data_IF_865207664080
#
_entry.id   IF_865207664080
#
_cell.length_a   1.000
_cell.length_b   1.000
_cell.length_c   1.000
_cell.angle_alpha   90.00
_cell.angle_beta   90.00
_cell.angle_gamma   90.00
#
_symmetry.space_group_name_H-M   'P 1'
#
loop_
_entity.id
_entity.type
_entity.pdbx_description
1 polymer ?
#
# COMPACT_ATOMS: atom_id res chain seq x y z
N UNK A 1 21.02 -0.99 74.51
CA UNK A 1 20.32 -1.59 73.36
C UNK A 1 19.84 -0.46 72.51
N UNK A 2 20.46 -0.47 71.01
CA UNK A 2 20.26 -1.70 70.24
C UNK A 2 18.73 -1.94 69.54
N UNK A 3 18.64 -0.96 68.21
CA UNK A 3 19.06 -0.96 67.16
C UNK A 3 18.34 -0.03 65.94
N UNK A 4 18.91 1.58 65.81
CA UNK A 4 19.23 1.77 64.53
C UNK A 4 19.68 1.20 63.80
N UNK A 5 19.62 0.35 63.24
CA UNK A 5 19.73 -0.17 61.59
C UNK A 5 19.25 -0.29 60.31
N UNK A 6 19.63 0.58 59.15
CA UNK A 6 19.40 0.12 57.77
C UNK A 6 18.11 1.00 56.89
N UNK A 7 18.44 2.43 57.27
CA UNK A 7 17.81 3.25 56.13
C UNK A 7 19.40 3.07 55.61
N UNK A 8 19.18 2.88 54.26
CA UNK A 8 20.45 2.40 53.00
C UNK A 8 20.28 0.93 52.54
N UNK A 9 19.70 1.06 51.42
CA UNK A 9 19.27 0.36 50.10
C UNK A 9 18.26 0.87 48.98
N UNK A 10 18.36 2.73 48.94
CA UNK A 10 17.98 2.58 46.80
C UNK A 10 18.77 2.33 46.47
N UNK A 11 18.81 0.99 46.03
CA UNK A 11 19.39 -0.01 44.83
C UNK A 11 18.99 0.76 43.46
N UNK A 12 19.66 1.89 43.42
CA UNK A 12 19.31 2.62 42.12
C UNK A 12 19.47 1.77 40.79
N UNK A 13 18.86 0.93 40.89
CA UNK A 13 18.88 -0.12 40.03
C UNK A 13 17.99 -0.19 39.00
N UNK A 14 17.13 -0.25 37.68
CA UNK A 14 16.57 -0.52 36.76
C UNK A 14 15.85 -1.88 37.18
N UNK A 15 14.29 -1.77 37.68
CA UNK A 15 14.13 -3.07 37.82
C UNK A 15 13.88 -4.38 37.08
N UNK A 16 14.61 -5.37 37.78
CA UNK A 16 14.93 -6.74 37.65
C UNK A 16 13.96 -7.52 36.88
N UNK A 17 13.00 -6.78 36.63
CA UNK A 17 12.21 -7.27 35.80
C UNK A 17 12.04 -6.95 34.09
N UNK A 18 12.88 -5.48 33.80
CA UNK A 18 13.02 -5.28 32.83
C UNK A 18 14.60 -5.87 32.04
N UNK A 19 15.25 -6.57 33.27
CA UNK A 19 16.27 -6.95 32.61
C UNK A 19 16.02 -7.73 31.14
N UNK A 20 15.58 -8.62 30.37
CA UNK A 20 15.28 -9.25 29.39
C UNK A 20 14.94 -7.78 28.01
N UNK A 21 14.64 -6.77 28.44
CA UNK A 21 14.52 -6.26 27.50
C UNK A 21 15.61 -6.19 26.28
N UNK A 22 17.29 -5.32 27.04
CA UNK A 22 17.92 -5.07 25.97
C UNK A 22 18.36 -6.28 24.92
N UNK A 23 18.65 -7.74 25.80
CA UNK A 23 18.69 -8.71 24.56
C UNK A 23 17.43 -9.03 23.24
N UNK A 24 16.00 -8.92 23.90
CA UNK A 24 14.81 -9.05 22.81
C UNK A 24 14.92 -7.76 21.95
N UNK A 25 14.90 -6.51 22.38
CA UNK A 25 15.02 -5.87 21.43
C UNK A 25 15.97 -5.55 20.08
N UNK A 26 17.28 -6.41 20.74
CA UNK A 26 18.17 -6.41 19.86
C UNK A 26 18.10 -8.19 18.68
N UNK A 27 17.69 -8.92 19.43
CA UNK A 27 16.88 -10.23 18.73
C UNK A 27 15.78 -9.51 17.55
N UNK A 28 14.85 -8.90 18.27
CA UNK A 28 13.86 -8.61 16.77
C UNK A 28 14.54 -7.36 15.92
N UNK A 29 15.93 -6.26 16.57
CA UNK A 29 16.49 -5.65 15.62
C UNK A 29 17.08 -6.44 14.50
N UNK A 30 17.70 -7.38 14.48
CA UNK A 30 18.26 -8.01 14.01
C UNK A 30 17.51 -8.60 12.55
N UNK A 31 16.43 -9.20 13.35
CA UNK A 31 14.97 -10.34 12.39
C UNK A 31 14.37 -8.75 11.59
N UNK A 32 14.10 -7.84 12.45
CA UNK A 32 13.82 -6.71 11.18
C UNK A 32 14.61 -6.34 10.06
N UNK A 33 15.37 -6.19 10.35
CA UNK A 33 16.87 -5.91 9.97
C UNK A 33 17.28 -6.79 8.67
N UNK A 34 17.16 -8.00 8.78
CA UNK A 34 17.11 -8.83 8.03
C UNK A 34 16.16 -9.28 7.24
N UNK A 35 14.99 -8.84 7.62
CA UNK A 35 13.70 -9.44 7.23
C UNK A 35 13.71 -7.89 5.45
N UNK A 36 13.72 -6.35 6.49
CA UNK A 36 14.11 -5.44 5.40
C UNK A 36 15.09 -5.67 4.56
N UNK A 37 16.34 -5.99 5.04
CA UNK A 37 17.13 -6.56 3.72
C UNK A 37 16.94 -7.68 2.54
N UNK A 38 16.65 -8.32 3.47
CA UNK A 38 15.94 -9.80 2.03
C UNK A 38 15.06 -9.27 1.06
N UNK A 39 13.93 -8.08 1.53
CA UNK A 39 13.19 -7.51 0.93
C UNK A 39 13.50 -6.23 -0.10
N UNK A 40 14.49 -5.10 0.19
CA UNK A 40 15.50 -4.13 -0.24
C UNK A 40 15.58 -5.26 -1.72
N UNK A 41 16.70 -6.24 -1.15
CA UNK A 41 17.37 -6.92 -2.49
C UNK A 41 16.70 -7.59 -3.41
N UNK A 42 15.70 -8.20 -2.73
CA UNK A 42 14.32 -9.23 -3.57
C UNK A 42 13.71 -8.05 -4.68
N UNK A 43 13.25 -6.56 -4.08
CA UNK A 43 12.79 -5.45 -4.92
C UNK A 43 13.95 -4.92 -5.79
N UNK A 44 14.66 -4.84 -5.32
CA UNK A 44 16.18 -4.17 -6.23
C UNK A 44 16.19 -4.93 -7.83
N UNK A 45 16.38 -6.35 -7.48
CA UNK A 45 16.82 -7.41 -8.34
C UNK A 45 15.07 -7.63 -9.53
N UNK A 46 14.52 -7.19 -9.17
CA UNK A 46 13.08 -7.12 -9.87
C UNK A 46 12.80 -5.82 -10.59
N UNK A 47 13.29 -5.02 -9.79
CA UNK A 47 13.32 -3.69 -10.42
C UNK A 47 12.76 -2.94 -11.48
N UNK A 48 13.58 -3.98 -12.66
CA UNK A 48 13.16 -3.78 -13.86
C UNK A 48 12.02 -4.09 -14.62
N UNK A 49 11.21 -5.38 -13.88
CA UNK A 49 10.09 -6.10 -14.54
C UNK A 49 8.59 -5.26 -13.84
N UNK A 50 8.70 -4.54 -12.64
CA UNK A 50 7.43 -4.13 -11.96
C UNK A 50 7.28 -2.35 -11.57
N UNK A 51 6.06 -2.02 -11.53
CA UNK A 51 6.11 -0.20 -10.48
C UNK A 51 6.64 -0.60 -8.73
N UNK A 52 8.11 -0.41 -8.78
CA UNK A 52 8.54 -0.88 -7.43
C UNK A 52 7.83 0.24 -6.33
N UNK A 53 6.82 1.26 -6.64
CA UNK A 53 6.79 2.40 -5.77
C UNK A 53 6.12 1.64 -4.39
N UNK A 54 4.91 1.11 -4.84
CA UNK A 54 4.59 0.34 -3.54
C UNK A 54 5.28 -0.63 -2.54
N UNK A 55 6.09 -1.44 -3.53
CA UNK A 55 7.29 -2.24 -2.88
C UNK A 55 8.04 -1.49 -2.04
N UNK A 56 8.25 -0.58 -2.18
CA UNK A 56 9.73 0.41 -1.52
C UNK A 56 8.58 0.73 -0.33
N UNK A 57 7.39 1.09 -0.63
CA UNK A 57 6.72 1.53 0.82
C UNK A 57 6.57 0.87 1.81
N UNK A 58 6.37 -0.62 1.42
CA UNK A 58 5.74 -1.79 2.19
C UNK A 58 7.51 -2.25 2.80
N UNK A 59 8.62 -2.00 1.81
CA UNK A 59 10.14 -2.11 2.51
C UNK A 59 10.09 -1.40 3.56
N UNK A 60 9.83 -0.02 3.37
CA UNK A 60 9.84 1.00 4.71
C UNK A 60 9.51 0.59 5.93
N UNK A 61 8.38 -0.08 5.91
CA UNK A 61 7.83 -0.57 7.19
C UNK A 61 8.56 -1.59 8.09
N UNK A 62 9.61 -2.82 7.67
CA UNK A 62 10.11 -3.05 8.50
C UNK A 62 11.62 -2.48 8.93
N UNK A 63 11.99 -1.70 7.67
CA UNK A 63 13.43 -0.60 8.32
C UNK A 63 12.88 0.52 9.09
N UNK A 64 11.58 0.66 9.43
CA UNK A 64 11.19 2.14 10.85
C UNK A 64 10.93 0.98 11.85
N UNK A 65 10.96 0.23 11.83
CA UNK A 65 10.61 -1.04 12.88
C UNK A 65 11.97 -1.70 13.31
N UNK A 66 12.77 -1.70 12.71
CA UNK A 66 14.53 -2.24 12.82
C UNK A 66 14.53 -0.94 13.53
N UNK A 67 14.88 0.21 13.16
CA UNK A 67 15.25 1.68 13.62
C UNK A 67 14.67 1.51 15.34
N UNK A 68 13.02 1.38 15.59
CA UNK A 68 12.43 1.32 16.51
C UNK A 68 13.33 0.59 17.22
N UNK A 69 14.05 -0.65 17.31
CA UNK A 69 13.86 -1.27 18.23
C UNK A 69 15.62 -0.96 18.66
N UNK A 70 15.96 -0.79 17.47
CA UNK A 70 17.68 -0.12 17.42
C UNK A 70 17.45 0.98 18.94
N UNK A 71 16.43 1.67 18.71
CA UNK A 71 16.70 2.98 19.48
C UNK A 71 15.98 2.59 21.28
N UNK A 72 15.32 1.63 21.14
CA UNK A 72 14.75 0.82 22.09
C UNK A 72 15.86 0.18 23.22
N UNK A 73 16.76 -0.89 22.01
CA UNK A 73 17.73 -1.39 22.53
C UNK A 73 18.99 -0.62 23.48
N UNK A 74 19.22 0.61 22.17
CA UNK A 74 20.62 1.48 22.75
C UNK A 74 19.98 2.07 24.21
N UNK A 75 18.68 2.52 24.27
CA UNK A 75 18.09 3.05 25.85
C UNK A 75 18.17 1.95 26.71
N UNK A 76 17.53 0.81 26.67
CA UNK A 76 17.66 -0.21 27.90
C UNK A 76 19.03 -0.74 28.12
N UNK A 77 20.00 -0.42 27.55
CA UNK A 77 21.20 -0.73 27.47
C UNK A 77 22.06 0.20 28.03
N UNK A 78 21.92 1.23 27.61
CA UNK A 78 22.46 2.45 28.02
C UNK A 78 21.81 2.49 29.63
N UNK A 79 21.05 2.15 29.90
CA UNK A 79 19.93 2.25 31.94
C UNK A 79 20.74 1.08 32.43
N UNK A 80 20.51 0.02 31.38
CA UNK A 80 21.17 -0.86 32.67
C UNK A 80 23.04 -1.20 32.74
N UNK A 81 23.55 -0.39 31.62
CA UNK A 81 25.08 -1.12 31.13
C UNK A 81 25.62 0.15 31.68
N UNK A 82 25.55 1.45 31.60
CA UNK A 82 26.00 2.46 31.35
C UNK A 82 25.63 3.09 32.44
N UNK A 83 24.58 3.26 33.12
CA UNK A 83 23.84 3.92 33.98
C UNK A 83 23.48 5.53 33.63
N UNK A 84 23.04 5.42 32.05
CA UNK A 84 22.84 6.55 32.31
C UNK A 84 21.37 6.27 30.94
N UNK A 85 20.46 6.80 31.77
CA UNK A 85 18.86 6.87 30.85
C UNK A 85 18.84 7.88 29.87
N UNK A 86 19.18 8.23 28.37
CA UNK A 86 18.81 8.84 27.90
C UNK A 86 17.53 9.19 26.95
N UNK A 87 17.08 10.24 27.26
CA UNK A 87 15.94 10.94 26.89
C UNK A 87 15.08 11.19 25.82
N UNK A 88 16.41 11.38 25.25
CA UNK A 88 16.67 11.26 23.44
C UNK A 88 15.98 9.80 22.73
N UNK A 89 16.58 9.38 23.42
CA UNK A 89 16.61 7.97 22.97
C UNK A 89 15.36 7.16 23.29
N UNK A 90 14.71 7.34 24.34
CA UNK A 90 13.48 6.59 25.04
C UNK A 90 12.09 7.46 23.88
N UNK A 91 12.30 9.08 23.72
CA UNK A 91 11.59 9.80 22.61
C UNK A 91 11.48 9.46 21.57
N UNK A 92 12.90 9.22 20.92
CA UNK A 92 12.90 8.43 19.63
C UNK A 92 12.06 7.12 19.45
N UNK A 93 12.47 6.04 20.27
CA UNK A 93 11.99 4.93 20.24
C UNK A 93 10.39 5.11 20.15
N UNK A 94 10.16 6.19 21.00
CA UNK A 94 8.32 6.23 20.93
C UNK A 94 8.25 6.94 19.41
N UNK A 95 8.57 8.21 19.38
CA UNK A 95 8.13 8.54 17.95
C UNK A 95 8.46 7.06 16.61
N UNK A 96 9.20 6.97 16.45
CA UNK A 96 8.80 6.02 15.53
C UNK A 96 8.69 5.07 15.80
N UNK A 97 7.83 4.76 17.20
CA UNK A 97 6.80 3.98 17.08
C UNK A 97 5.39 3.91 16.68
N UNK A 98 5.26 5.42 16.81
CA UNK A 98 3.73 5.89 16.72
C UNK A 98 3.88 5.84 15.04
N UNK A 99 5.26 6.55 14.76
CA UNK A 99 5.38 6.39 12.58
C UNK A 99 5.41 5.27 12.47
N UNK A 100 5.98 3.81 12.90
CA UNK A 100 5.88 2.35 11.93
C UNK A 100 4.01 2.29 11.95
N UNK A 101 3.48 2.28 13.43
CA UNK A 101 2.06 2.25 13.35
C UNK A 101 1.37 3.02 12.11
N UNK A 102 1.51 4.12 12.03
CA UNK A 102 0.67 5.30 10.90
C UNK A 102 1.39 4.70 9.61
N UNK A 103 2.39 4.13 8.78
CA UNK A 103 2.77 3.53 8.07
C UNK A 103 2.55 2.36 7.97
N UNK A 104 2.41 1.71 8.58
CA UNK A 104 1.38 -0.05 9.02
C UNK A 104 0.36 0.13 7.97
N UNK A 105 -0.63 1.16 8.93
CA UNK A 105 -1.67 1.50 8.11
C UNK A 105 -2.08 2.06 7.01
N UNK A 106 -1.29 2.77 6.48
CA UNK A 106 -1.16 3.76 5.33
C UNK A 106 -0.74 2.84 3.86
N UNK A 107 -0.22 2.07 4.52
CA UNK A 107 0.42 0.70 3.42
C UNK A 107 -0.81 -0.41 3.19
N UNK A 108 -1.72 -0.87 4.48
CA UNK A 108 -2.67 -1.30 4.13
C UNK A 108 -3.98 -0.67 3.18
N UNK A 109 -3.71 0.50 3.40
CA UNK A 109 -4.83 1.45 2.62
C UNK A 109 -4.54 1.41 1.38
N UNK A 110 -3.30 1.63 0.84
CA UNK A 110 -2.48 1.60 0.13
C UNK A 110 -3.05 0.06 -1.07
N UNK A 111 -2.44 -0.85 -0.60
CA UNK A 111 -2.79 -1.98 -0.89
C UNK A 111 -4.37 -2.35 -1.09
N UNK A 112 -5.11 -1.73 -0.32
CA UNK A 112 -6.70 -2.12 -0.39
C UNK A 112 -7.15 -1.41 -1.49
N UNK A 113 -6.92 -0.05 -1.71
CA UNK A 113 -6.97 0.21 -3.00
C UNK A 113 -6.21 -0.12 -4.35
N UNK A 114 -5.50 -1.01 -4.30
CA UNK A 114 -4.77 -2.05 -5.21
C UNK A 114 -3.64 -1.01 -6.02
N UNK A 115 -2.99 -0.14 -5.42
CA UNK A 115 -2.20 0.84 -5.89
C UNK A 115 -1.26 0.50 -6.25
N UNK A 116 -0.40 0.45 -7.61
CA UNK A 116 0.86 -0.19 -8.22
C UNK A 116 0.29 -2.21 -8.39
N UNK A 117 -1.21 -2.71 -7.94
CA UNK A 117 -1.41 -3.46 -8.49
C UNK A 117 -2.86 -4.03 -9.72
N UNK A 118 -3.60 -3.27 -9.25
CA UNK A 118 -4.58 -3.08 -10.41
C UNK A 118 -4.95 -2.11 -11.01
N UNK A 119 -4.80 -0.64 -10.30
CA UNK A 119 -4.03 0.82 -10.59
C UNK A 119 -3.16 1.09 -10.57
N UNK A 120 -2.24 1.97 -11.65
CA UNK A 120 -1.52 2.78 -11.74
C UNK A 120 -0.90 4.18 -10.77
N UNK A 121 -2.01 4.23 -11.47
CA UNK A 121 -2.44 5.78 -10.10
C UNK A 121 -3.59 5.66 -9.03
N UNK A 122 -3.52 5.99 -8.32
CA UNK A 122 -4.65 6.06 -7.26
C UNK A 122 -4.89 7.81 -7.83
N UNK A 123 -6.68 8.20 -7.92
CA UNK A 123 -7.21 9.14 -8.06
C UNK A 123 -6.62 10.31 -7.09
N UNK A 124 -6.60 11.81 -7.04
CA UNK A 124 -6.62 12.62 -6.62
C UNK A 124 -7.36 12.75 -5.16
N UNK A 125 -8.60 12.34 -5.20
CA UNK A 125 -9.57 11.98 -4.09
C UNK A 125 -8.71 10.94 -3.03
N UNK A 126 -8.58 9.77 -3.50
CA UNK A 126 -7.98 8.74 -2.98
C UNK A 126 -6.72 9.01 -2.26
N UNK A 127 -5.84 9.83 -2.57
CA UNK A 127 -4.77 9.90 -1.87
C UNK A 127 -4.96 10.66 -0.95
N UNK A 128 -5.83 12.19 -1.20
CA UNK A 128 -6.20 12.67 0.00
C UNK A 128 -6.55 12.34 1.00
N UNK A 129 -7.97 11.25 0.96
CA UNK A 129 -8.47 10.18 1.69
C UNK A 129 -7.23 9.70 2.74
N UNK A 130 -6.70 8.81 1.98
CA UNK A 130 -5.45 8.13 2.85
C UNK A 130 -4.61 8.97 3.31
N UNK A 131 -4.52 10.20 2.89
CA UNK A 131 -3.19 11.23 4.11
C UNK A 131 -4.14 11.88 5.17
N UNK A 132 -5.45 12.17 4.56
CA UNK A 132 -6.02 12.76 5.53
C UNK A 132 -6.45 11.72 7.04
N UNK A 133 -7.05 10.56 6.77
CA UNK A 133 -7.00 9.44 7.68
C UNK A 133 -5.56 9.11 8.44
N UNK A 134 -4.41 9.09 7.37
CA UNK A 134 -3.08 8.68 7.90
C UNK A 134 -2.71 10.05 9.13
N UNK A 135 -2.83 11.23 8.75
CA UNK A 135 -2.79 12.46 9.41
C UNK A 135 -3.55 12.39 11.01
N UNK A 136 -5.16 11.78 10.65
CA UNK A 136 -5.69 11.94 11.83
C UNK A 136 -5.63 10.96 12.87
N UNK A 137 -5.19 9.86 12.29
CA UNK A 137 -5.05 8.49 13.04
C UNK A 137 -3.53 8.28 13.70
N UNK A 138 -2.50 9.59 13.18
CA UNK A 138 -1.19 9.27 13.86
C UNK A 138 -1.42 10.67 14.86
N UNK A 139 -1.81 11.96 15.09
CA UNK A 139 -2.25 12.91 15.90
C UNK A 139 -3.26 12.08 17.25
N UNK A 140 -4.02 11.39 16.76
CA UNK A 140 -4.96 10.34 17.25
C UNK A 140 -4.20 9.32 18.30
N UNK A 141 -3.30 9.00 17.55
CA UNK A 141 -2.10 8.14 18.42
C UNK A 141 -1.05 8.98 19.01
N UNK A 142 -0.84 9.62 18.58
CA UNK A 142 0.25 10.81 19.74
C UNK A 142 -0.62 11.00 21.29
N UNK A 143 -1.92 11.36 20.98
CA UNK A 143 -2.75 12.09 21.95
C UNK A 143 -3.02 10.80 23.05
N UNK A 144 -3.61 9.86 22.55
CA UNK A 144 -3.90 8.67 23.30
C UNK A 144 -2.17 8.03 24.34
N UNK A 145 -1.11 7.78 23.19
CA UNK A 145 -0.27 7.82 24.04
C UNK A 145 0.44 8.48 25.07
N UNK A 146 0.43 9.95 24.96
CA UNK A 146 0.42 10.97 25.87
C UNK A 146 -0.82 11.02 26.99
N UNK A 147 -1.43 9.46 27.04
CA UNK A 147 -1.86 9.66 28.36
C UNK A 147 -3.45 10.42 28.57
N UNK A 148 -3.93 11.32 27.52
CA UNK A 148 -4.77 12.12 27.25
C UNK A 148 -6.39 11.06 27.54
N UNK A 149 -7.30 10.84 28.15
CA UNK A 149 -8.04 9.83 28.49
C UNK A 149 -9.00 10.09 27.08
N UNK A 150 -9.31 11.04 26.72
CA UNK A 150 -10.28 11.63 25.51
C UNK A 150 -10.03 10.91 24.07
N UNK A 151 -8.77 10.46 24.26
CA UNK A 151 -8.06 9.88 23.10
C UNK A 151 -7.98 8.41 22.66
N UNK A 152 -8.53 7.79 23.37
CA UNK A 152 -9.01 6.25 23.37
C UNK A 152 -10.31 6.11 22.91
N UNK A 153 -11.05 6.89 22.39
CA UNK A 153 -12.47 7.09 21.83
C UNK A 153 -12.06 7.06 20.53
N UNK A 154 -11.62 7.99 20.46
CA UNK A 154 -10.87 8.59 18.93
C UNK A 154 -10.26 7.48 18.09
N UNK A 155 -9.20 6.79 19.17
CA UNK A 155 -7.98 6.06 18.69
C UNK A 155 -9.49 4.56 18.29
N UNK A 156 -10.16 4.23 19.07
CA UNK A 156 -10.96 3.21 18.74
C UNK A 156 -12.24 3.42 17.30
N UNK A 157 -12.59 4.44 17.32
CA UNK A 157 -12.97 5.09 16.24
C UNK A 157 -12.03 4.96 15.03
N UNK A 158 -11.27 5.39 14.94
CA UNK A 158 -10.47 5.74 13.70
C UNK A 158 -9.68 4.34 13.43
N UNK A 159 -9.42 3.02 14.40
CA UNK A 159 -9.06 1.95 13.63
C UNK A 159 -10.39 1.14 13.11
N UNK A 160 -11.90 1.31 13.87
CA UNK A 160 -13.36 0.56 12.91
C UNK A 160 -13.36 1.41 11.54
N UNK A 161 -13.05 2.73 11.57
CA UNK A 161 -13.15 3.54 10.77
C UNK A 161 -12.23 2.65 9.08
N UNK A 162 -10.36 2.72 9.51
CA UNK A 162 -9.71 2.64 8.98
C UNK A 162 -9.71 0.76 8.62
N UNK A 163 -10.04 0.05 9.21
CA UNK A 163 -10.37 -1.47 8.86
C UNK A 163 -11.73 -1.45 8.08
N UNK A 164 -13.00 -0.78 8.41
CA UNK A 164 -14.29 -0.81 7.60
C UNK A 164 -13.82 -0.51 6.07
N UNK A 165 -12.96 0.77 5.79
CA UNK A 165 -12.45 1.33 4.50
C UNK A 165 -11.65 0.46 3.93
N UNK A 166 -10.54 -0.70 4.73
CA UNK A 166 -9.72 -1.74 3.95
C UNK A 166 -10.41 -2.55 3.43
N UNK A 167 -11.81 -3.57 4.23
CA UNK A 167 -12.75 -4.31 4.00
C UNK A 167 -13.61 -3.81 2.85
N UNK A 168 -13.98 -2.90 2.67
CA UNK A 168 -14.89 -2.17 1.90
C UNK A 168 -14.10 -2.13 0.12
N UNK A 169 -12.96 -1.72 0.23
CA UNK A 169 -12.05 -1.28 -0.73
C UNK A 169 -11.37 -2.50 -1.64
N UNK A 170 -10.74 -3.76 -0.88
CA UNK A 170 -10.59 -5.12 -1.02
C UNK A 170 -11.82 -5.67 -1.43
N UNK A 171 -13.41 -5.28 -1.00
CA UNK A 171 -14.35 -6.35 -1.46
C UNK A 171 -14.54 -5.63 -3.32
N UNK A 172 -14.75 -4.38 -2.96
CA UNK A 172 -14.84 -3.78 -4.31
C UNK A 172 -13.56 -4.17 -5.41
N UNK A 173 -12.28 -4.27 -5.26
CA UNK A 173 -11.29 -5.03 -5.93
C UNK A 173 -11.54 -6.67 -6.24
N UNK A 174 -11.95 -7.36 -5.39
CA UNK A 174 -12.24 -8.42 -5.65
C UNK A 174 -13.50 -8.97 -6.46
N UNK A 175 -14.74 -8.07 -6.15
CA UNK A 175 -15.95 -7.54 -7.31
C UNK A 175 -15.27 -7.76 -8.57
N UNK A 176 -14.52 -6.58 -8.84
CA UNK A 176 -14.14 -6.16 -10.21
C UNK A 176 -12.84 -7.15 -10.94
N UNK A 177 -12.20 -8.00 -10.05
CA UNK A 177 -11.39 -8.80 -10.29
C UNK A 177 -12.06 -9.95 -10.92
N UNK A 178 -13.20 -10.45 -10.25
CA UNK A 178 -14.15 -11.85 -10.65
C UNK A 178 -14.64 -11.56 -11.77
N UNK A 179 -15.10 -10.49 -12.14
CA UNK A 179 -16.27 -9.55 -13.02
C UNK A 179 -15.25 -10.21 -14.44
N UNK A 180 -13.75 -9.50 -14.65
CA UNK A 180 -12.81 -9.25 -15.54
C UNK A 180 -12.11 -10.84 -15.59
N UNK A 181 -12.40 -11.87 -14.66
CA UNK A 181 -11.91 -13.00 -14.63
C UNK A 181 -13.13 -13.97 -15.46
N UNK A 182 -14.12 -13.73 -15.50
CA UNK A 182 -15.40 -14.34 -15.79
C UNK A 182 -15.10 -14.09 -17.62
N UNK A 183 -15.15 -12.40 -17.48
CA UNK A 183 -14.72 -12.50 -18.92
C UNK A 183 -14.13 -12.63 -20.02
N UNK A 184 -12.46 -13.22 -19.15
CA UNK A 184 -11.67 -13.81 -19.99
C UNK A 184 -11.78 -15.28 -20.31
N UNK A 185 -12.50 -15.99 -19.66
CA UNK A 185 -12.93 -17.46 -19.47
C UNK A 185 -13.53 -17.22 -21.12
N UNK A 186 -14.63 -16.13 -20.96
CA UNK A 186 -15.27 -16.28 -22.83
C UNK A 186 -14.23 -16.21 -23.63
N UNK A 187 -13.21 -15.48 -23.48
CA UNK A 187 -12.60 -14.70 -25.02
C UNK A 187 -11.30 -15.72 -25.17
N UNK A 188 -10.92 -16.70 -23.99
CA UNK A 188 -10.00 -18.04 -24.29
C UNK A 188 -8.44 -17.33 -24.74
N UNK A 189 -7.92 -16.27 -23.77
CA UNK A 189 -7.06 -15.66 -23.40
C UNK A 189 -6.10 -15.79 -22.12
N UNK A 190 -5.64 -17.16 -22.12
CA UNK A 190 -4.65 -17.89 -20.98
C UNK A 190 -3.75 -16.83 -20.28
N UNK A 191 -3.38 -16.18 -21.18
CA UNK A 191 -2.24 -15.40 -20.51
C UNK A 191 -2.12 -14.46 -19.53
N UNK A 192 -3.70 -13.95 -19.68
CA UNK A 192 -4.15 -12.96 -19.22
C UNK A 192 -4.96 -13.11 -18.13
N UNK A 193 -5.84 -14.42 -18.67
CA UNK A 193 -6.29 -15.10 -17.25
C UNK A 193 -5.84 -15.23 -16.12
N UNK A 194 -4.02 -15.92 -15.82
CA UNK A 194 -3.02 -15.90 -14.86
C UNK A 194 -2.72 -14.84 -14.19
N UNK A 195 -2.51 -13.67 -15.09
CA UNK A 195 -2.18 -12.10 -14.28
C UNK A 195 -3.56 -12.02 -13.25
N UNK A 196 -4.48 -12.31 -14.30
CA UNK A 196 -5.72 -11.69 -13.78
C UNK A 196 -5.84 -12.22 -12.50
N UNK A 197 -6.23 -13.86 -12.47
CA UNK A 197 -6.31 -14.60 -11.17
C UNK A 197 -5.01 -14.35 -10.17
N UNK A 198 -4.07 -14.22 -10.33
CA UNK A 198 -3.25 -14.38 -9.56
C UNK A 198 -3.26 -13.17 -8.81
N UNK A 199 -3.66 -11.69 -9.14
CA UNK A 199 -4.09 -10.65 -8.55
C UNK A 199 -5.29 -10.80 -7.82
N UNK A 200 -6.19 -11.54 -8.05
CA UNK A 200 -7.41 -12.17 -7.22
C UNK A 200 -7.10 -12.73 -5.95
N UNK A 201 -6.31 -14.12 -5.95
CA UNK A 201 -5.50 -14.72 -5.10
C UNK A 201 -4.70 -13.81 -4.28
N UNK A 202 -4.34 -12.86 -4.51
CA UNK A 202 -3.54 -11.95 -3.20
C UNK A 202 -4.29 -10.86 -2.72
N UNK A 203 -5.36 -10.46 -3.52
CA UNK A 203 -6.30 -9.66 -2.07
C UNK A 203 -6.93 -10.78 -1.81
N UNK A 204 -7.45 -11.95 -1.52
CA UNK A 204 -8.05 -12.98 -0.68
C UNK A 204 -7.35 -13.04 0.19
N UNK A 205 -5.64 -13.60 0.30
CA UNK A 205 -5.18 -13.50 0.87
C UNK A 205 -5.03 -12.24 1.56
N UNK A 206 -4.96 -11.03 1.20
CA UNK A 206 -5.05 -9.54 2.40
C UNK A 206 -6.07 -9.88 2.98
N UNK A 207 -7.38 -9.87 2.26
CA UNK A 207 -8.21 -9.91 2.96
C UNK A 207 -8.47 -10.63 4.30
N UNK A 208 -8.00 -12.47 4.44
CA UNK A 208 -7.72 -12.73 5.48
C UNK A 208 -6.57 -12.61 6.03
N UNK A 209 -5.98 -11.90 5.47
CA UNK A 209 -4.33 -11.41 7.31
C UNK A 209 -5.15 -10.04 7.32
N UNK A 210 -6.36 -9.36 6.77
CA UNK A 210 -6.52 -8.72 7.28
C UNK A 210 -7.50 -8.41 8.60
N UNK A 211 -8.29 -9.81 8.51
CA UNK A 211 -9.41 -10.24 9.63
C UNK A 211 -8.38 -10.74 10.54
N UNK A 212 -7.12 -11.39 10.29
CA UNK A 212 -6.31 -11.93 11.35
C UNK A 212 -5.92 -10.26 12.27
N UNK A 213 -5.18 -9.40 11.78
CA UNK A 213 -5.01 -8.05 12.26
C UNK A 213 -5.61 -7.39 13.01
N UNK A 214 -7.68 -7.59 12.56
CA UNK A 214 -8.37 -6.96 13.08
C UNK A 214 -8.94 -7.42 14.61
N UNK A 215 -8.53 -9.26 14.31
CA UNK A 215 -9.27 -9.82 15.50
C UNK A 215 -7.95 -9.73 16.82
N UNK A 216 -6.61 -9.55 16.08
CA UNK A 216 -5.55 -9.47 16.83
C UNK A 216 -5.19 -8.43 17.76
N UNK A 217 -5.08 -7.01 17.40
CA UNK A 217 -6.02 -5.89 17.39
C UNK A 217 -6.13 -5.80 18.50
N UNK A 218 -7.88 -6.10 18.18
CA UNK A 218 -8.73 -6.36 19.32
C UNK A 218 -8.83 -7.09 20.49
N UNK A 219 -8.10 -8.37 20.21
CA UNK A 219 -7.90 -9.39 21.64
C UNK A 219 -6.36 -8.55 22.32
N UNK A 220 -5.60 -7.60 21.40
CA UNK A 220 -4.62 -6.81 22.42
C UNK A 220 -5.15 -6.05 23.25
N UNK A 221 -6.20 -5.50 22.61
CA UNK A 221 -6.74 -4.37 22.96
C UNK A 221 -7.74 -4.92 24.48
N UNK A 222 -8.07 -5.75 24.31
CA UNK A 222 -9.42 -6.74 25.55
C UNK A 222 -8.45 -6.90 26.59
N UNK A 223 -6.91 -7.71 26.39
CA UNK A 223 -5.82 -8.27 27.24
C UNK A 223 -5.10 -7.61 27.36
N UNK A 224 -5.22 -6.17 27.85
CA UNK A 224 -4.73 -4.93 28.48
C UNK A 224 -4.66 -5.40 30.59
N UNK A 225 -4.80 -6.44 30.36
CA UNK A 225 -4.23 -6.47 32.22
C UNK A 225 -2.79 -6.11 32.60
N UNK A 226 -2.83 -5.19 33.50
CA UNK A 226 -1.73 -4.09 33.94
C UNK A 226 -0.78 -4.80 34.51
N UNK A 227 -0.63 -6.13 35.17
CA UNK A 227 0.16 -7.05 35.93
C UNK A 227 1.93 -6.86 34.78
N UNK A 228 3.28 -6.02 35.46
CA UNK A 228 4.09 -5.64 35.02
C UNK A 228 5.47 -7.20 35.28
N UNK A 229 5.03 -8.23 35.89
CA UNK A 229 5.72 -9.61 35.98
C UNK A 229 5.37 -10.25 34.43
N UNK A 230 4.66 -10.01 33.37
CA UNK A 230 4.07 -10.65 32.47
C UNK A 230 4.36 -9.59 30.85
N UNK A 231 5.17 -8.34 31.40
CA UNK A 231 5.07 -7.27 30.55
C UNK A 231 6.11 -7.72 28.97
N UNK A 232 7.26 -8.89 29.41
CA UNK A 232 8.32 -8.79 28.14
C UNK A 232 7.19 -10.53 27.56
N UNK A 233 6.64 -10.53 27.98
CA UNK A 233 5.96 -12.06 27.39
C UNK A 233 4.63 -11.59 26.07
N UNK A 234 3.67 -10.23 26.76
CA UNK A 234 3.51 -9.57 26.15
C UNK A 234 4.11 -8.61 24.68
N UNK A 235 5.00 -8.17 25.30
CA UNK A 235 6.43 -7.88 23.90
C UNK A 235 6.00 -8.63 22.75
N UNK A 236 6.45 -10.14 23.30
CA UNK A 236 7.02 -11.19 22.58
C UNK A 236 5.92 -11.23 21.61
N UNK A 237 5.06 -11.87 22.23
CA UNK A 237 3.93 -12.00 21.32
C UNK A 237 3.49 -11.44 20.36
N UNK A 238 3.46 -9.50 20.70
CA UNK A 238 2.52 -8.66 19.69
C UNK A 238 3.86 -8.24 19.33
N UNK A 239 5.12 -8.54 19.26
CA UNK A 239 6.10 -8.19 18.31
C UNK A 239 6.50 -9.54 17.10
N UNK A 240 6.34 -10.92 17.57
CA UNK A 240 5.79 -11.97 16.66
C UNK A 240 4.70 -12.21 15.86
N UNK A 241 3.61 -11.50 16.52
CA UNK A 241 2.24 -11.68 15.65
C UNK A 241 2.36 -10.12 14.63
N UNK A 242 2.82 -9.00 14.71
CA UNK A 242 3.47 -8.03 13.72
C UNK A 242 4.31 -8.98 12.92
N UNK A 243 5.23 -9.70 13.23
CA UNK A 243 6.42 -9.89 12.49
C UNK A 243 5.77 -11.31 11.48
N UNK A 244 5.33 -11.43 11.89
CA UNK A 244 4.37 -12.77 11.01
C UNK A 244 3.00 -12.33 10.03
N UNK A 245 2.28 -11.49 10.91
CA UNK A 245 1.71 -10.68 9.58
C UNK A 245 2.24 -9.69 8.31
N UNK A 246 3.28 -9.51 8.71
CA UNK A 246 3.72 -8.30 7.57
C UNK A 246 4.62 -9.44 6.95
N UNK A 247 5.63 -10.08 7.34
CA UNK A 247 6.37 -11.43 6.53
C UNK A 247 5.25 -12.05 5.71
N UNK A 248 3.96 -12.65 5.87
CA UNK A 248 3.34 -12.96 5.47
C UNK A 248 2.29 -12.15 4.14
N UNK A 249 1.97 -10.88 4.06
CA UNK A 249 1.86 -9.70 3.46
C UNK A 249 2.49 -9.39 2.57
N UNK A 250 3.79 -9.53 2.76
CA UNK A 250 5.18 -9.42 2.02
C UNK A 250 5.25 -10.44 1.57
N UNK A 251 5.23 -11.74 1.43
CA UNK A 251 5.45 -13.02 0.88
C UNK A 251 4.41 -13.09 -0.38
N UNK A 252 3.18 -12.59 0.17
CA UNK A 252 2.10 -12.55 -0.64
C UNK A 252 2.43 -10.97 -1.89
N UNK A 253 2.76 -10.12 -1.83
CA UNK A 253 2.64 -9.11 -2.68
C UNK A 253 4.02 -8.70 -3.22
N UNK A 254 5.37 -9.67 -2.75
CA UNK A 254 6.39 -9.37 -3.08
C UNK A 254 6.83 -9.35 -4.91
N UNK A 255 7.19 -8.64 -5.61
CA UNK A 255 7.72 -8.25 -6.68
C UNK A 255 8.29 -10.00 -7.25
N UNK A 256 7.46 -10.14 -7.86
CA UNK A 256 7.88 -11.84 -8.65
C UNK A 256 7.73 -11.63 -10.93
N UNK A 257 9.20 -12.31 -10.94
CA UNK A 257 8.75 -12.18 -12.47
C UNK A 257 7.31 -12.88 -13.04
N UNK A 258 6.72 -11.81 -13.20
CA UNK A 258 5.29 -11.99 -13.87
C UNK A 258 5.61 -11.74 -15.26
N UNK A 259 4.54 -12.23 -16.53
CA UNK A 259 4.49 -12.28 -17.67
C UNK A 259 4.21 -10.81 -18.17
N UNK A 260 4.83 -10.54 -19.29
CA UNK A 260 5.14 -8.80 -20.16
C UNK A 260 3.69 -8.03 -19.90
N UNK A 261 2.38 -8.74 -19.32
CA UNK A 261 1.10 -8.19 -19.28
C UNK A 261 0.19 -7.44 -18.12
N UNK A 262 1.24 -8.00 -16.89
CA UNK A 262 0.51 -8.36 -15.69
C UNK A 262 0.62 -6.44 -15.14
N UNK A 263 0.82 -5.89 -15.39
CA UNK A 263 0.26 -4.19 -15.49
C UNK A 263 -0.63 -3.78 -16.25
N UNK A 264 -1.06 -4.74 -17.20
CA UNK A 264 -2.37 -4.24 -17.72
C UNK A 264 -3.27 -4.78 -17.57
N UNK A 265 -4.03 -3.99 -16.57
CA UNK A 265 -5.63 -3.94 -16.61
C UNK A 265 -6.28 -4.00 -18.00
N UNK A 266 -7.05 -5.40 -17.90
CA UNK A 266 -7.94 -5.17 -19.17
C UNK A 266 -9.15 -4.39 -18.70
N UNK A 267 -8.90 -2.74 -19.28
CA UNK A 267 -10.05 -1.95 -19.32
C UNK A 267 -11.46 -2.75 -19.81
N UNK A 268 -12.59 -3.42 -18.67
CA UNK A 268 -13.72 -3.59 -19.24
C UNK A 268 -14.51 -2.56 -20.02
N UNK A 269 -14.51 -2.75 -21.17
CA UNK A 269 -14.86 -1.03 -21.86
C UNK A 269 -16.34 -2.27 -21.87
N UNK A 270 -17.76 -1.48 -21.90
CA UNK A 270 -18.57 -1.65 -22.43
C UNK A 270 -18.83 -2.21 -23.70
N UNK A 271 -19.53 -3.00 -24.01
CA UNK A 271 -19.90 -3.31 -25.99
C UNK A 271 -20.22 -2.14 -26.48
N UNK A 272 -20.16 -0.69 -26.04
CA UNK A 272 -21.08 0.31 -26.35
C UNK A 272 -18.88 0.87 -27.00
N UNK A 273 -18.20 1.07 -26.00
CA UNK A 273 -16.89 1.46 -26.61
C UNK A 273 -16.05 0.68 -27.21
N UNK A 274 -15.90 -0.48 -27.68
CA UNK A 274 -15.17 -1.41 -28.33
C UNK A 274 -16.08 -1.49 -29.81
N UNK A 275 -16.99 -0.72 -30.35
CA UNK A 275 -17.27 0.08 -31.42
C UNK A 275 -16.09 1.05 -31.86
N UNK A 276 -15.34 0.17 -32.48
CA UNK A 276 -14.09 1.35 -33.01
C UNK A 276 -14.56 1.89 -34.38
N UNK A 277 -14.65 3.34 -34.31
CA UNK A 277 -15.51 4.03 -35.22
C UNK A 277 -15.46 3.19 -36.67
N UNK A 278 -16.31 3.54 -37.52
CA UNK A 278 -16.79 2.60 -38.74
C UNK A 278 -15.53 3.37 -39.47
N UNK A 279 -14.71 2.78 -40.28
CA UNK A 279 -13.40 3.08 -41.29
C UNK A 279 -14.32 3.23 -42.60
N UNK A 280 -14.70 4.70 -42.96
CA UNK A 280 -15.21 4.77 -44.31
C UNK A 280 -14.31 4.82 -45.45
N UNK A 281 -13.98 4.22 -46.42
CA UNK A 281 -13.35 3.99 -47.51
C UNK A 281 -14.06 4.84 -48.53
N UNK A 282 -13.78 5.96 -48.83
CA UNK A 282 -14.41 7.06 -50.16
C UNK A 282 -13.57 6.29 -50.79
N UNK A 283 -14.10 5.25 -52.17
CA UNK A 283 -13.76 5.65 -53.31
C UNK A 283 -14.18 6.72 -54.16
N UNK A 284 -13.36 7.62 -54.80
CA UNK A 284 -12.91 8.48 -55.48
C UNK A 284 -12.55 8.47 -56.80
N UNK A 285 -13.03 9.42 -58.02
CA UNK A 285 -12.22 9.27 -58.57
C UNK A 285 -11.36 10.03 -58.75
N UNK A 286 -10.30 10.15 -59.64
CA UNK A 286 -8.80 10.65 -59.85
C UNK A 286 -8.99 12.18 -59.94
N UNK A 287 -9.53 12.66 -61.03
CA UNK A 287 -10.51 14.24 -61.47
C UNK A 287 -10.79 14.99 -59.95
N UNK A 288 -11.93 14.25 -59.46
CA UNK A 288 -12.28 14.63 -58.42
C UNK A 288 -11.43 15.10 -57.32
N UNK A 289 -10.30 13.87 -56.97
CA UNK A 289 -9.36 14.25 -55.93
C UNK A 289 -8.66 15.35 -55.92
N UNK A 290 -8.08 15.89 -57.49
CA UNK A 290 -6.76 17.08 -57.91
C UNK A 290 -8.10 18.42 -57.45
N UNK A 291 -9.31 18.24 -57.51
CA UNK A 291 -10.00 19.88 -57.15
C UNK A 291 -10.02 19.79 -55.46
N UNK A 292 -9.45 18.79 -54.86
CA UNK A 292 -9.49 19.04 -53.27
C UNK A 292 -7.88 19.63 -53.04
N UNK A 293 -8.27 20.74 -53.36
CA UNK A 293 -7.12 21.81 -53.09
C UNK A 293 -8.03 22.54 -51.64
N UNK A 294 -6.98 22.57 -50.18
CA UNK A 294 -7.38 22.58 -49.39
C UNK A 294 -8.17 23.94 -48.84
N UNK A 295 -9.00 24.12 -48.19
CA UNK A 295 -9.50 25.48 -47.17
C UNK A 295 -10.56 25.05 -46.66
N UNK A 296 -11.47 23.97 -46.82
CA UNK A 296 -13.23 23.78 -46.61
C UNK A 296 -13.45 22.30 -45.88
N UNK A 297 -13.73 22.44 -44.51
CA UNK A 297 -13.42 21.09 -43.95
C UNK A 297 -15.12 20.53 -44.15
N UNK A 298 -15.23 20.07 -44.68
CA UNK A 298 -16.73 18.87 -45.18
C UNK A 298 -16.89 18.21 -43.79
N UNK A 299 -17.61 18.54 -43.55
CA UNK A 299 -18.68 18.03 -42.15
C UNK A 299 -19.14 17.43 -43.19
N UNK A 300 -19.32 15.89 -43.35
CA UNK A 300 -20.36 14.90 -43.99
C UNK A 300 -20.74 14.83 -42.75
N UNK A 301 -22.52 15.03 -42.73
CA UNK A 301 -23.57 14.81 -42.16
C UNK A 301 -24.12 13.64 -42.78
N UNK A 302 -24.74 12.32 -42.01
CA UNK A 302 -25.56 11.17 -42.28
C UNK A 302 -26.69 11.50 -42.95
N UNK A 303 -26.78 11.79 -44.41
CA UNK A 303 -27.75 11.70 -44.93
C UNK A 303 -28.42 10.49 -45.09
N UNK A 304 -29.31 9.78 -44.20
CA UNK A 304 -30.36 9.04 -43.79
C UNK A 304 -30.71 9.12 -41.80
N UNK A 305 -31.94 9.07 -41.93
CA UNK A 305 -32.84 9.22 -40.82
C UNK A 305 -33.28 7.95 -39.94
N UNK A 306 -32.04 7.18 -39.81
CA UNK A 306 -32.60 6.12 -38.38
C UNK A 306 -32.75 6.80 -37.20
N UNK A 307 -33.74 6.44 -36.71
CA UNK A 307 -34.47 6.88 -35.19
C UNK A 307 -33.77 6.45 -33.99
N UNK A 308 -32.94 7.36 -33.57
CA UNK A 308 -31.83 7.11 -32.34
C UNK A 308 -31.58 8.43 -31.73
N UNK A 309 -31.92 9.07 -31.24
CA UNK A 309 -30.80 10.29 -30.53
C UNK A 309 -29.05 10.28 -30.55
N UNK A 310 -28.41 10.44 -31.09
CA UNK A 310 -27.14 11.05 -30.79
C UNK A 310 -26.30 12.17 -31.15
N UNK A 311 -26.65 12.75 -29.90
CA UNK A 311 -26.58 13.57 -29.54
C UNK A 311 -24.95 13.70 -29.39
N UNK A 312 -23.75 13.77 -30.17
CA UNK A 312 -22.26 14.09 -29.89
C UNK A 312 -21.96 14.36 -31.40
N UNK A 313 -21.08 15.13 -31.71
CA UNK A 313 -20.58 15.64 -33.00
C UNK A 313 -19.23 14.94 -33.01
N UNK A 314 -19.26 14.13 -34.27
CA UNK A 314 -18.65 13.14 -34.61
C UNK A 314 -17.16 13.96 -35.55
N UNK A 315 -15.77 13.88 -34.73
CA UNK A 315 -14.67 14.43 -35.52
C UNK A 315 -14.26 13.49 -36.61
N UNK A 316 -13.73 13.75 -37.97
CA UNK A 316 -13.17 13.23 -38.63
C UNK A 316 -11.84 13.45 -38.84
N UNK A 317 -11.08 13.48 -38.85
CA UNK A 317 -9.32 13.74 -39.39
C UNK A 317 -8.83 13.01 -40.48
N UNK A 318 -8.40 13.73 -41.65
CA UNK A 318 -8.08 12.57 -42.80
C UNK A 318 -6.82 13.24 -43.07
N UNK A 319 -5.72 12.19 -42.78
CA UNK A 319 -4.61 12.61 -43.47
C UNK A 319 -4.14 11.84 -44.74
N UNK A 320 -3.69 13.37 -45.04
CA UNK A 320 -3.60 13.42 -46.45
C UNK A 320 -1.99 12.60 -46.72
N UNK A 321 -1.89 11.96 -47.55
CA UNK A 321 -0.53 10.69 -47.70
C UNK A 321 0.77 11.48 -48.51
N UNK A 322 0.42 12.86 -48.84
CA UNK A 322 1.55 13.27 -49.73
C UNK A 322 2.29 14.53 -48.20
N UNK A 323 2.92 13.59 -47.30
CA UNK A 323 4.39 14.43 -46.74
C UNK A 323 5.21 13.76 -46.22
N UNK A 324 5.64 12.87 -46.75
CA UNK A 324 6.72 11.72 -46.26
C UNK A 324 8.11 12.12 -46.44
N UNK A 325 8.24 13.35 -46.90
CA UNK A 325 9.39 14.17 -46.99
C UNK A 325 10.32 14.95 -46.23
N UNK A 326 9.83 15.29 -45.05
CA UNK A 326 10.70 15.75 -44.12
C UNK A 326 11.04 15.18 -43.16
N UNK A 327 12.00 14.50 -42.95
CA UNK A 327 12.72 13.55 -41.97
C UNK A 327 13.03 15.13 -40.92
N UNK A 328 12.75 14.89 -40.13
CA UNK A 328 13.92 16.47 -39.22
C UNK A 328 14.97 15.23 -38.65
N UNK A 329 16.18 16.14 -39.50
CA UNK A 329 17.78 16.13 -39.14
C UNK A 329 17.69 15.99 -37.63
N UNK A 330 18.43 15.10 -36.59
CA UNK A 330 19.23 15.54 -35.47
C UNK A 330 19.94 16.55 -35.86
N UNK A 331 19.70 17.23 -34.74
CA UNK A 331 20.67 17.98 -34.24
C UNK A 331 20.55 18.29 -32.47
N UNK A 332 21.84 17.37 -32.15
CA UNK A 332 22.31 17.77 -30.15
C UNK A 332 20.83 17.87 -29.59
#
# INVERSE_FOLDING_TARGET
MENAKSLGSYSDGVDAVYRPLPPLYLAFMVIWFFSAFSWALNTYNYRHFQTNRLQWALASVPLIKALQHALSFLFWNSCFYTHVCSLWMSFGAYVIGVLFQTITFVSFMLISNGYCITCEHLSASERRMTSALGCVFYLTLVGYRASIPYFFVLLLLNYFIIFYMIFCHVSQNLIVLREQLSFIEDEDVHEMHDAVYKKYIMFKKFQGAMHIVAVAELAIFINMDTSLENYWIRLLVREWAQFCIFLYIGWTFRSQQLTPRFSVMPNLKSKVEIMVPPIYSIEMDAETFKDLSSHEWHIGVPTSPCKGSLTESVLVVIQHPRDISHRPTLIN
#
